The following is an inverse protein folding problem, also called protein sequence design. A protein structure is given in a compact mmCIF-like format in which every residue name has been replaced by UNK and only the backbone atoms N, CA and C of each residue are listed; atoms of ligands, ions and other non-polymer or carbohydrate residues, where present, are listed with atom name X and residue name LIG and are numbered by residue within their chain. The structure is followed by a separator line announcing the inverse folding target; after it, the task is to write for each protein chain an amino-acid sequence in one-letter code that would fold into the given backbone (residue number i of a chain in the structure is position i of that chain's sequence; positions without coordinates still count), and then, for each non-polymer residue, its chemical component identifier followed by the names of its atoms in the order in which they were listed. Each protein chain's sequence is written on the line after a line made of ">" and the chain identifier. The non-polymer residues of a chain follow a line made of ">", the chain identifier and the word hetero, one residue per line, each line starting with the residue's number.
data_IF_337851195472
#
_entry.id   IF_337851195472
#
_cell.length_a   1.000
_cell.length_b   1.000
_cell.length_c   1.000
_cell.angle_alpha   90.00
_cell.angle_beta   90.00
_cell.angle_gamma   90.00
#
_symmetry.space_group_name_H-M   'P 1'
#
loop_
_entity.id
_entity.type
_entity.pdbx_description
1 polymer ?
#
# COMPACT_ATOMS: atom_id res chain seq x y z
N UNK A 1 -21.51 13.94 -15.11
CA UNK A 1 -22.40 14.66 -14.07
C UNK A 1 -22.14 16.56 -14.12
N UNK A 2 -23.04 17.20 -14.38
CA UNK A 2 -23.19 18.54 -14.40
C UNK A 2 -22.50 19.18 -12.52
N UNK A 3 -21.64 20.26 -12.77
CA UNK A 3 -21.45 20.89 -11.71
C UNK A 3 -22.57 21.74 -10.56
N UNK A 4 -23.43 21.84 -11.63
CA UNK A 4 -25.00 22.31 -10.69
C UNK A 4 -25.55 21.24 -10.11
N UNK A 5 -25.43 20.03 -10.69
CA UNK A 5 -26.27 18.35 -9.95
C UNK A 5 -25.21 18.05 -8.56
N UNK A 6 -23.69 18.26 -9.06
CA UNK A 6 -22.90 17.72 -8.09
C UNK A 6 -22.86 18.62 -7.07
N UNK A 7 -23.43 20.14 -6.97
CA UNK A 7 -23.12 20.72 -5.54
C UNK A 7 -24.84 19.94 -4.86
N UNK A 8 -25.86 20.21 -5.72
CA UNK A 8 -27.07 19.76 -4.89
C UNK A 8 -27.04 18.52 -4.76
N UNK A 9 -26.00 17.31 -4.81
CA UNK A 9 -26.10 16.07 -4.59
C UNK A 9 -24.95 15.24 -4.15
N UNK A 10 -24.03 16.45 -3.72
CA UNK A 10 -22.71 15.74 -3.13
C UNK A 10 -22.60 14.54 -2.50
N UNK A 11 -22.75 14.20 -1.35
CA UNK A 11 -23.04 13.45 -0.66
C UNK A 11 -23.08 11.85 -1.46
N UNK A 12 -24.84 11.56 -2.27
CA UNK A 12 -24.81 10.82 -3.06
C UNK A 12 -23.38 10.01 -4.04
N UNK A 13 -22.75 11.42 -4.38
CA UNK A 13 -21.56 11.44 -5.23
C UNK A 13 -20.71 10.89 -4.85
N UNK A 14 -20.16 11.13 -3.57
CA UNK A 14 -19.21 10.73 -2.27
C UNK A 14 -19.34 9.03 -2.15
N UNK A 15 -20.62 8.88 -2.22
CA UNK A 15 -20.88 7.18 -2.09
C UNK A 15 -20.92 6.57 -3.06
N UNK A 16 -21.50 6.86 -4.06
CA UNK A 16 -21.06 6.32 -5.47
C UNK A 16 -19.52 6.39 -6.01
N UNK A 17 -18.61 7.24 -5.12
CA UNK A 17 -17.35 7.00 -5.85
C UNK A 17 -16.45 6.17 -4.93
N UNK A 18 -17.01 5.52 -4.13
CA UNK A 18 -16.44 4.37 -3.10
C UNK A 18 -16.55 3.16 -4.39
N UNK A 19 -17.24 3.24 -5.37
CA UNK A 19 -17.12 2.11 -6.47
C UNK A 19 -16.91 2.51 -7.72
N UNK A 20 -16.83 3.39 -8.44
CA UNK A 20 -16.63 4.07 -9.72
C UNK A 20 -15.87 5.77 -9.32
N UNK A 21 -15.39 5.67 -10.48
CA UNK A 21 -14.66 7.25 -10.89
C UNK A 21 -16.02 8.21 -11.33
N UNK A 22 -16.19 9.31 -10.66
CA UNK A 22 -17.18 10.34 -11.30
C UNK A 22 -16.34 11.55 -11.99
N UNK A 23 -17.05 11.50 -13.30
CA UNK A 23 -16.94 12.41 -13.66
C UNK A 23 -17.27 13.88 -13.89
N UNK A 24 -17.04 15.29 -13.11
CA UNK A 24 -17.83 16.64 -12.78
C UNK A 24 -17.75 17.11 -14.27
N UNK A 25 -18.55 17.80 -15.01
CA UNK A 25 -18.40 18.46 -16.29
C UNK A 25 -18.69 20.17 -15.85
N UNK A 26 -18.51 21.09 -16.17
CA UNK A 26 -18.81 22.24 -16.14
C UNK A 26 -18.95 23.16 -17.89
N UNK A 27 -20.18 23.36 -18.10
CA UNK A 27 -20.75 23.76 -19.62
C UNK A 27 -20.39 22.28 -20.40
N UNK A 28 -20.62 21.00 -20.12
CA UNK A 28 -20.62 20.13 -21.04
C UNK A 28 -18.73 19.97 -21.12
N UNK A 29 -17.83 20.28 -20.59
CA UNK A 29 -16.46 19.86 -20.05
C UNK A 29 -15.77 19.50 -19.34
N UNK A 30 -15.09 18.49 -19.45
CA UNK A 30 -14.14 18.18 -17.78
C UNK A 30 -13.82 19.04 -17.01
N UNK A 31 -14.23 18.98 -15.51
CA UNK A 31 -13.83 19.64 -14.92
C UNK A 31 -12.82 19.66 -13.18
N UNK A 32 -13.50 18.15 -13.11
CA UNK A 32 -13.12 17.47 -11.73
C UNK A 32 -13.57 15.90 -11.84
N UNK A 33 -12.69 14.95 -10.84
CA UNK A 33 -12.87 13.73 -10.75
C UNK A 33 -13.19 13.67 -9.58
N UNK A 34 -14.30 12.67 -9.14
CA UNK A 34 -14.25 12.53 -7.54
C UNK A 34 -14.15 11.25 -7.73
N UNK A 35 -13.19 10.55 -6.93
CA UNK A 35 -12.78 9.05 -6.02
C UNK A 35 -12.97 9.23 -4.71
N UNK A 36 -13.72 7.70 -4.97
CA UNK A 36 -13.73 6.90 -2.95
C UNK A 36 -12.16 7.12 -2.67
N UNK A 37 -11.73 6.97 -1.68
CA UNK A 37 -10.64 7.30 -0.89
C UNK A 37 -11.09 6.44 0.54
N UNK A 38 -12.26 5.23 1.07
CA UNK A 38 -12.32 5.03 2.57
C UNK A 38 -11.14 3.59 2.32
N UNK A 39 -10.88 4.50 3.46
CA UNK A 39 -9.72 3.37 4.12
C UNK A 39 -8.32 3.85 3.21
N UNK A 40 -8.07 4.83 2.88
CA UNK A 40 -6.97 5.44 2.44
C UNK A 40 -6.29 6.45 3.22
N UNK A 41 -5.65 6.41 3.87
CA UNK A 41 -4.44 7.86 4.11
C UNK A 41 -4.30 8.52 3.39
N UNK A 42 -3.90 9.79 3.50
CA UNK A 42 -3.65 10.97 2.58
C UNK A 42 -2.35 10.47 1.58
N UNK A 43 -1.22 9.91 2.29
CA UNK A 43 -0.21 9.70 1.48
C UNK A 43 -0.42 8.66 0.72
N UNK A 44 -1.09 7.71 0.43
CA UNK A 44 -1.63 6.76 -0.64
C UNK A 44 -2.54 7.50 -1.24
N UNK A 45 -3.21 8.61 -0.63
CA UNK A 45 -4.11 9.17 -2.07
C UNK A 45 -2.93 9.83 -3.26
N UNK A 46 -2.44 10.83 -2.08
CA UNK A 46 -1.37 11.97 -2.86
C UNK A 46 -0.04 11.25 -3.77
N UNK A 47 0.30 9.69 -3.35
CA UNK A 47 1.34 9.23 -4.14
C UNK A 47 0.45 8.39 -5.05
N UNK A 48 -0.68 8.07 -5.11
CA UNK A 48 -1.29 7.04 -5.90
C UNK A 48 -1.48 7.79 -7.05
N UNK A 49 -1.59 8.69 -7.47
CA UNK A 49 -1.58 9.91 -8.55
C UNK A 49 -0.52 10.57 -8.99
N UNK A 50 0.66 10.26 -8.37
CA UNK A 50 1.69 10.67 -9.02
C UNK A 50 3.04 10.21 -9.83
N UNK A 51 2.85 10.24 -10.94
CA UNK A 51 3.61 9.44 -11.97
C UNK A 51 5.10 9.66 -11.46
N UNK A 52 6.18 10.68 -10.71
CA UNK A 52 7.17 10.42 -10.99
C UNK A 52 7.44 9.46 -9.76
N UNK A 53 6.57 9.22 -8.20
CA UNK A 53 6.88 8.70 -7.75
C UNK A 53 6.30 6.85 -7.87
N UNK A 54 5.52 6.81 -8.54
CA UNK A 54 5.67 5.42 -9.22
C UNK A 54 6.83 5.04 -10.48
N UNK A 55 7.18 6.33 -11.47
CA UNK A 55 8.49 6.10 -11.95
C UNK A 55 9.73 5.51 -11.02
N UNK A 56 10.18 5.99 -10.19
CA UNK A 56 10.77 5.99 -8.38
C UNK A 56 10.82 4.52 -8.14
N UNK A 57 9.69 4.08 -8.10
CA UNK A 57 9.44 2.28 -7.70
C UNK A 57 9.60 2.19 -8.25
N UNK A 58 9.48 1.97 -9.63
CA UNK A 58 9.19 1.29 -11.03
C UNK A 58 11.11 1.03 -11.44
N UNK A 59 11.81 2.08 -11.10
CA UNK A 59 13.03 1.94 -11.10
C UNK A 59 13.80 1.01 -10.33
N UNK A 60 13.13 1.42 -8.88
CA UNK A 60 13.57 0.75 -7.78
C UNK A 60 14.03 -0.67 -7.99
N UNK A 61 12.58 -1.23 -8.44
CA UNK A 61 12.00 -2.68 -8.48
C UNK A 61 12.93 -3.34 -10.04
N UNK A 62 13.42 -2.83 -10.40
CA UNK A 62 14.15 -3.20 -11.76
C UNK A 62 15.72 -3.41 -11.24
N UNK A 63 16.22 -2.11 -10.04
CA UNK A 63 17.67 -2.50 -9.62
C UNK A 63 17.43 -3.34 -8.32
N UNK A 64 17.89 -4.36 -8.65
CA UNK A 64 18.76 -6.13 -7.41
C UNK A 64 18.97 -5.24 -6.63
N UNK A 65 19.96 -4.11 -6.78
CA UNK A 65 20.70 -4.15 -5.48
C UNK A 65 20.29 -3.26 -4.22
N UNK A 66 20.30 -4.26 -3.33
CA UNK A 66 19.78 -3.97 -1.80
C UNK A 66 21.12 -3.74 -0.65
N UNK A 67 20.58 -3.23 0.08
CA UNK A 67 21.68 -2.72 1.06
C UNK A 67 20.61 -2.87 2.74
N UNK A 68 21.63 -4.02 3.49
CA UNK A 68 21.40 -4.75 4.41
C UNK A 68 21.09 -3.23 5.18
N UNK A 69 19.76 -3.55 7.18
CA UNK A 69 20.16 -2.62 7.84
C UNK A 69 21.38 -2.17 8.64
N UNK A 70 22.52 -3.43 8.25
CA UNK A 70 23.62 -3.00 8.88
C UNK A 70 24.77 -2.04 8.13
N UNK A 71 25.09 -2.54 6.48
CA UNK A 71 25.55 -1.67 5.93
C UNK A 71 25.22 -0.41 5.83
N UNK A 72 23.53 0.20 5.86
CA UNK A 72 22.98 1.26 6.06
C UNK A 72 23.59 2.23 7.30
N UNK A 73 23.27 1.22 8.30
CA UNK A 73 23.71 1.71 9.57
C UNK A 73 25.10 1.97 9.88
N UNK A 74 26.20 1.16 9.61
CA UNK A 74 27.63 1.53 8.99
C UNK A 74 28.15 2.99 8.17
N UNK A 75 27.15 2.75 7.21
CA UNK A 75 27.10 3.81 6.08
C UNK A 75 26.77 5.61 6.92
N UNK A 76 25.90 5.71 7.25
CA UNK A 76 25.21 6.74 8.40
C UNK A 76 25.84 6.93 9.73
N UNK A 77 26.54 6.31 10.01
CA UNK A 77 27.60 6.37 11.48
C UNK A 77 26.19 5.94 12.60
N UNK A 78 25.49 5.36 12.32
CA UNK A 78 23.91 4.98 13.54
C UNK A 78 24.47 3.50 14.17
N UNK A 79 24.50 4.28 15.05
CA UNK A 79 24.57 2.66 16.53
C UNK A 79 23.90 2.24 16.75
N UNK A 80 23.78 0.63 16.36
CA UNK A 80 23.06 -0.65 16.05
C UNK A 80 22.60 0.03 17.84
N UNK A 81 21.24 0.67 17.92
CA UNK A 81 20.42 0.27 19.18
C UNK A 81 19.86 -1.57 19.39
N UNK A 82 20.05 -1.57 21.02
CA UNK A 82 20.01 -2.85 21.27
C UNK A 82 18.97 -3.93 20.49
N UNK A 83 19.33 -5.04 20.08
CA UNK A 83 19.06 -5.98 19.36
C UNK A 83 17.60 -6.07 19.41
N UNK A 84 16.64 -6.39 18.29
CA UNK A 84 15.19 -6.80 18.62
C UNK A 84 15.00 -8.07 19.86
N UNK A 85 14.48 -7.94 20.76
CA UNK A 85 14.21 -9.19 21.24
C UNK A 85 13.49 -10.48 20.78
N UNK A 86 14.51 -11.43 21.01
CA UNK A 86 14.64 -12.82 20.03
C UNK A 86 13.51 -13.33 19.82
N UNK A 87 12.54 -13.01 18.81
CA UNK A 87 11.33 -13.74 18.75
C UNK A 87 11.69 -14.90 18.55
N UNK A 88 11.73 -16.07 19.83
CA UNK A 88 11.80 -17.05 19.52
C UNK A 88 11.36 -17.97 19.05
N UNK A 89 11.35 -18.13 17.48
CA UNK A 89 10.42 -19.01 16.80
C UNK A 89 10.61 -20.58 17.09
N UNK A 90 9.31 -21.15 17.34
CA UNK A 90 9.53 -22.64 17.96
C UNK A 90 9.85 -23.11 17.38
N UNK A 91 11.09 -24.06 17.25
CA UNK A 91 11.82 -25.27 16.62
C UNK A 91 10.64 -26.39 16.45
N UNK A 92 9.70 -26.06 15.45
CA UNK A 92 8.83 -27.12 14.78
C UNK A 92 8.95 -28.72 15.33
N UNK A 93 9.22 -29.18 16.71
CA UNK A 93 9.71 -30.50 17.24
C UNK A 93 9.08 -31.70 15.99
N UNK A 94 9.76 -32.07 15.16
CA UNK A 94 9.77 -33.22 13.93
C UNK A 94 9.65 -34.95 14.78
N UNK A 95 8.71 -34.95 16.08
CA UNK A 95 9.21 -35.97 17.17
C UNK A 95 7.43 -36.67 16.68
N UNK A 96 7.14 -36.24 15.70
CA UNK A 96 5.97 -37.16 15.66
C UNK A 96 5.69 -38.01 14.34
N UNK A 97 6.26 -37.90 13.50
CA UNK A 97 6.14 -38.69 11.90
C UNK A 97 6.28 -40.21 12.17
N UNK A 98 6.48 -40.68 12.56
CA UNK A 98 7.12 -42.14 12.75
C UNK A 98 6.21 -43.21 13.45
N UNK A 99 5.03 -43.23 13.79
CA UNK A 99 4.28 -43.75 14.42
C UNK A 99 2.69 -44.13 13.34
N UNK A 100 2.94 -44.22 12.42
CA UNK A 100 1.26 -44.61 11.41
C UNK A 100 1.96 -44.70 10.00
N UNK A 101 2.62 -46.03 10.14
CA UNK A 101 3.46 -46.74 8.90
C UNK A 101 3.36 -48.07 9.42
N UNK A 102 1.88 -49.07 10.09
CA UNK A 102 1.85 -50.46 10.59
C UNK A 102 0.47 -50.95 10.91
N UNK A 103 0.00 -51.59 10.35
CA UNK A 103 -0.84 -51.98 10.82
C UNK A 103 -2.12 -51.58 10.37
N UNK A 104 -2.67 -52.74 9.21
CA UNK A 104 -3.07 -54.29 8.70
C UNK A 104 -4.94 -53.25 8.27
#
# INVERSE_FOLDING_TARGET
>A
MGLKEAKTNLSAFVDQSQRERILITRRGKPAAVVIGVEGQDLEQVLLGGDAEFWKMIQRRRQDSATLTSDDIRRSFGIQAGAAPPTASHPKRNDKGRRAKRATK
#
